data_IF_535713823388
#
_entry.id   IF_535713823388
#
_cell.length_a   1.000
_cell.length_b   1.000
_cell.length_c   1.000
_cell.angle_alpha   90.00
_cell.angle_beta   90.00
_cell.angle_gamma   90.00
#
_symmetry.space_group_name_H-M   'P 1'
#
loop_
_entity.id
_entity.type
_entity.pdbx_description
1 polymer ?
#
# COMPACT_ATOMS: atom_id res chain seq x y z
N UNK A 1 -8.17 2.22 -10.34
CA UNK A 1 -7.81 3.36 -9.70
C UNK A 1 -9.69 3.66 -8.95
N UNK A 2 -10.55 3.63 -9.94
CA UNK A 2 -11.32 4.17 -9.25
C UNK A 2 -12.06 3.03 -7.51
N UNK A 3 -11.74 1.43 -8.41
CA UNK A 3 -12.22 0.92 -7.24
C UNK A 3 -11.51 1.13 -6.21
N UNK A 4 -10.09 1.06 -5.94
CA UNK A 4 -9.18 1.33 -5.19
C UNK A 4 -9.62 2.35 -4.23
N UNK A 5 -10.13 3.17 -4.91
CA UNK A 5 -10.22 4.26 -3.93
C UNK A 5 -11.54 4.12 -3.00
N UNK A 6 -12.86 3.44 -3.55
CA UNK A 6 -13.77 3.15 -2.81
C UNK A 6 -13.34 2.32 -1.67
N UNK A 7 -12.73 0.95 -2.21
CA UNK A 7 -12.47 0.26 -1.04
C UNK A 7 -11.23 0.62 -0.28
N UNK A 8 -10.42 1.68 -0.34
CA UNK A 8 -9.64 2.75 0.40
C UNK A 8 -10.41 3.21 1.92
N UNK A 9 -11.99 3.90 1.28
CA UNK A 9 -12.20 5.20 1.92
C UNK A 9 -12.89 4.96 3.28
N UNK A 10 -12.88 3.16 3.65
CA UNK A 10 -12.93 3.60 5.27
C UNK A 10 -12.04 2.89 6.05
N UNK A 11 -10.68 2.68 4.95
CA UNK A 11 -9.32 1.70 5.33
C UNK A 11 -8.78 2.80 6.36
N UNK A 12 -8.21 2.45 7.32
CA UNK A 12 -6.82 2.37 7.99
C UNK A 12 -5.45 1.74 7.79
N UNK A 13 -4.81 2.58 7.35
CA UNK A 13 -3.59 2.25 6.99
C UNK A 13 -2.60 3.04 6.36
N UNK A 14 -1.39 2.69 5.29
CA UNK A 14 -0.15 3.39 4.58
C UNK A 14 -0.42 2.81 3.37
N UNK A 15 -0.33 3.80 2.15
CA UNK A 15 -0.14 3.59 1.09
C UNK A 15 1.11 4.66 0.38
N UNK A 16 2.06 4.00 -0.20
CA UNK A 16 3.31 4.59 -1.22
C UNK A 16 2.56 4.58 -2.80
N UNK A 17 2.97 5.54 -3.21
CA UNK A 17 2.54 5.81 -4.79
C UNK A 17 3.57 6.66 -5.60
N UNK A 18 3.54 6.60 -6.37
CA UNK A 18 4.34 7.68 -8.07
C UNK A 18 3.15 8.37 -8.40
N UNK A 19 1.71 8.10 -8.44
CA UNK A 19 0.94 9.08 -8.72
C UNK A 19 0.40 10.48 -7.79
N UNK A 20 0.23 11.52 -7.97
CA UNK A 20 -0.42 12.51 -7.59
C UNK A 20 -2.00 12.86 -7.94
N UNK A 21 -2.90 11.82 -7.38
CA UNK A 21 -4.22 12.03 -7.17
C UNK A 21 -4.62 13.05 -6.10
N UNK A 22 -5.11 14.04 -6.86
CA UNK A 22 -5.83 14.87 -6.14
C UNK A 22 -7.06 14.29 -5.29
N UNK A 23 -8.06 12.77 -5.70
CA UNK A 23 -8.49 12.33 -4.51
C UNK A 23 -8.13 11.72 -3.77
N UNK A 24 -6.67 10.66 -3.80
CA UNK A 24 -6.09 10.11 -2.38
C UNK A 24 -5.55 11.32 -1.31
N UNK A 25 -5.68 12.70 -1.71
CA UNK A 25 -6.31 13.51 -0.73
C UNK A 25 -7.02 13.65 0.39
N UNK A 26 -8.47 13.33 0.03
CA UNK A 26 -9.35 13.04 0.72
C UNK A 26 -9.75 11.40 1.53
N UNK A 27 -8.87 10.70 1.29
CA UNK A 27 -8.57 9.57 1.95
C UNK A 27 -8.50 10.28 4.04
N UNK A 28 -9.62 9.94 4.43
CA UNK A 28 -9.31 10.16 6.16
C UNK A 28 -8.65 8.43 6.50
N UNK A 29 -7.66 8.88 7.63
CA UNK A 29 -7.02 7.39 8.10
C UNK A 29 -6.16 6.79 7.37
N UNK A 30 -5.89 7.59 6.14
CA UNK A 30 -4.96 6.59 5.64
C UNK A 30 -3.46 7.38 4.78
N UNK A 31 -2.46 7.34 5.68
CA UNK A 31 -1.26 7.72 4.99
C UNK A 31 -0.80 7.63 4.28
N UNK A 32 -0.39 8.44 3.54
CA UNK A 32 -0.05 8.69 2.13
C UNK A 32 1.56 8.65 1.20
N UNK A 33 2.55 8.21 1.28
CA UNK A 33 4.03 8.72 0.52
C UNK A 33 3.87 8.70 -0.78
N UNK A 34 4.78 9.85 -1.13
CA UNK A 34 4.90 10.08 -2.26
C UNK A 34 6.63 9.29 -2.39
N UNK A 35 6.68 8.38 -3.67
CA UNK A 35 7.94 8.34 -4.31
C UNK A 35 8.22 8.94 -6.08
N UNK A 36 9.17 8.84 -6.55
CA UNK A 36 9.71 9.57 -7.64
C UNK A 36 9.13 8.31 -8.44
N UNK A 37 10.01 6.93 -8.30
CA UNK A 37 9.74 5.98 -9.72
C UNK A 37 9.29 4.80 -8.37
N UNK A 38 8.45 4.06 -8.61
CA UNK A 38 7.89 2.67 -7.86
C UNK A 38 8.77 1.41 -9.26
N UNK A 39 9.54 0.98 -8.68
CA UNK A 39 10.16 -0.01 -9.13
C UNK A 39 9.52 -1.25 -9.05
N UNK A 40 8.31 -1.53 -8.20
CA UNK A 40 7.43 -2.50 -7.89
C UNK A 40 6.13 -2.26 -7.51
N UNK A 41 5.47 -2.18 -9.01
CA UNK A 41 3.66 -1.70 -8.68
C UNK A 41 2.93 -2.85 -7.71
N UNK A 42 2.23 -2.95 -7.10
CA UNK A 42 1.98 -4.24 -6.21
C UNK A 42 0.92 -3.45 -4.89
N UNK A 43 0.25 -4.63 -4.71
CA UNK A 43 -0.93 -3.71 -3.35
C UNK A 43 -0.70 -5.07 -2.56
N UNK A 44 -0.50 -4.40 -1.27
CA UNK A 44 0.04 -5.34 0.02
C UNK A 44 -0.77 -5.02 0.58
N UNK A 45 -1.59 -5.78 1.61
CA UNK A 45 -2.58 -5.81 2.41
C UNK A 45 -2.23 -6.87 3.71
N UNK A 46 -1.40 -6.32 4.74
CA UNK A 46 -1.33 -6.85 6.56
C UNK A 46 -2.30 -6.59 7.02
N UNK A 47 -3.07 -7.90 7.38
CA UNK A 47 -4.05 -7.86 8.24
C UNK A 47 -3.94 -8.60 9.46
N UNK A 48 -4.38 -8.34 10.55
CA UNK A 48 -4.00 -8.53 12.02
C UNK A 48 -2.74 -8.60 12.32
N UNK A 49 -1.40 -8.33 11.65
CA UNK A 49 -0.38 -8.57 11.72
C UNK A 49 0.35 -9.93 11.45
N UNK A 50 -0.73 -10.77 11.08
CA UNK A 50 -0.87 -12.28 10.70
C UNK A 50 -0.82 -12.69 9.39
N UNK A 51 -2.11 -12.27 8.83
CA UNK A 51 -2.16 -12.48 7.62
C UNK A 51 -2.09 -11.38 6.34
N UNK A 52 -1.47 -11.76 4.86
CA UNK A 52 -1.23 -11.09 3.71
C UNK A 52 -1.59 -11.75 2.76
N UNK A 53 -1.81 -10.65 2.13
CA UNK A 53 -2.57 -10.43 1.16
C UNK A 53 -1.58 -9.89 -0.28
N UNK A 54 -1.02 -10.58 -1.23
CA UNK A 54 -0.61 -9.60 -1.98
C UNK A 54 -1.17 -9.74 -3.55
N UNK A 55 -0.74 -8.77 -4.22
CA UNK A 55 -1.45 -8.59 -5.14
C UNK A 55 -1.38 -8.14 -6.27
N UNK A 56 -0.62 -8.44 -8.36
CA UNK A 56 -0.23 -7.47 -8.94
C UNK A 56 -0.73 -6.10 -9.11
N UNK A 57 -0.31 -5.25 -10.04
CA UNK A 57 -1.05 -3.82 -10.23
C UNK A 57 -2.39 -4.28 -11.14
N UNK A 58 -2.53 -5.14 -11.50
CA UNK A 58 -3.72 -5.69 -12.74
C UNK A 58 -4.03 -6.62 -12.22
N UNK A 59 -3.89 -6.57 -10.99
CA UNK A 59 -5.17 -7.38 -9.94
C UNK A 59 -5.48 -9.16 -10.86
N UNK A 60 -4.60 -9.52 -11.32
CA UNK A 60 -4.64 -10.82 -12.28
C UNK A 60 -3.78 -12.03 -11.46
N UNK A 61 -2.88 -11.64 -10.32
CA UNK A 61 -2.59 -12.58 -9.67
C UNK A 61 -2.69 -12.10 -8.83
N UNK A 62 -3.22 -12.73 -7.58
CA UNK A 62 -3.41 -12.67 -5.97
C UNK A 62 -2.75 -13.83 -5.69
N UNK A 63 -1.87 -13.63 -3.95
CA UNK A 63 -1.66 -15.15 -3.08
C UNK A 63 -2.85 -14.21 -1.72
N UNK A 64 -2.43 -15.07 -0.98
CA UNK A 64 -2.83 -15.00 0.57
C UNK A 64 -1.88 -15.59 1.39
N UNK A 65 -1.26 -15.53 2.39
CA UNK A 65 -0.57 -16.30 3.25
C UNK A 65 -0.27 -15.75 4.51
N UNK A 66 -0.54 -16.82 5.26
CA UNK A 66 -0.86 -16.73 6.60
C UNK A 66 0.79 -17.12 7.46
N UNK A 67 2.07 -17.36 6.26
CA UNK A 67 3.30 -17.99 6.92
C UNK A 67 3.43 -16.66 7.86
N UNK A 68 3.97 -16.68 8.90
CA UNK A 68 4.94 -15.59 9.14
C UNK A 68 5.87 -15.04 8.81
N UNK A 69 6.98 -16.15 7.90
CA UNK A 69 8.06 -15.42 7.32
C UNK A 69 8.19 -14.50 5.76
N UNK A 70 6.87 -15.12 5.25
CA UNK A 70 6.34 -14.28 4.08
C UNK A 70 5.23 -13.06 4.59
N UNK A 71 5.08 -12.86 5.93
CA UNK A 71 4.37 -11.20 6.48
C UNK A 71 5.64 -10.77 6.70
N UNK A 72 6.80 -11.19 7.33
CA UNK A 72 8.08 -10.39 7.76
C UNK A 72 8.68 -9.84 6.68
N UNK A 73 8.44 -10.56 5.76
CA UNK A 73 9.42 -10.48 4.27
C UNK A 73 8.39 -9.19 3.65
N UNK A 74 7.14 -9.16 3.54
CA UNK A 74 6.08 -8.14 2.75
C UNK A 74 6.37 -7.20 4.17
N UNK A 75 6.48 -7.17 5.42
CA UNK A 75 6.74 -5.79 5.96
C UNK A 75 7.91 -5.23 5.66
N UNK A 76 8.76 -5.88 5.65
CA UNK A 76 10.07 -5.43 5.70
C UNK A 76 10.44 -4.72 4.03
N UNK A 77 9.49 -5.14 3.01
CA UNK A 77 9.51 -4.97 1.78
C UNK A 77 8.96 -3.14 1.92
N UNK A 78 8.03 -3.80 2.55
CA UNK A 78 6.79 -2.07 2.34
C UNK A 78 7.51 -0.81 3.73
N UNK A 79 8.34 -1.34 4.45
CA UNK A 79 9.20 -0.50 5.25
C UNK A 79 10.29 0.40 4.74
N UNK A 80 11.04 -0.93 3.96
CA UNK A 80 11.72 -0.04 3.13
C UNK A 80 11.57 0.92 1.43
N UNK A 81 10.60 0.40 1.23
CA UNK A 81 10.03 1.51 0.10
C UNK A 81 9.36 2.58 0.70
N UNK A 82 8.89 2.39 1.80
CA UNK A 82 8.30 3.52 2.42
C UNK A 82 9.44 4.70 3.33
N UNK A 83 10.34 3.86 3.68
CA UNK A 83 12.22 5.10 3.47
C UNK A 83 12.54 5.83 2.38
N UNK A 84 11.93 5.08 1.29
CA UNK A 84 12.76 5.65 0.25
C UNK A 84 11.63 6.92 -0.04
N UNK A 85 10.09 6.75 0.32
CA UNK A 85 9.05 7.48 -0.11
C UNK A 85 9.28 8.95 0.97
N UNK A 86 9.25 10.02 0.23
CA UNK A 86 8.47 11.54 0.89
C UNK A 86 7.20 11.58 1.83
N UNK A 87 6.94 11.47 2.77
CA UNK A 87 5.61 11.34 3.12
C UNK A 87 5.03 12.96 3.05
N UNK A 88 3.66 12.92 2.27
CA UNK A 88 2.79 13.73 1.93
C UNK A 88 2.20 14.46 3.35
N UNK A 89 2.54 15.24 3.90
CA UNK A 89 2.42 16.04 5.02
C UNK A 89 1.80 17.51 4.09
N UNK A 90 0.13 17.14 4.29
CA UNK A 90 -0.57 18.07 3.25
C UNK A 90 -0.99 19.43 4.55
N UNK A 91 -0.65 20.76 4.60
CA UNK A 91 -0.71 21.78 4.82
C UNK A 91 -1.96 22.26 4.79
#
# INVERSE_FOLDING_TARGET
LNELYETLREARGEVITDEDHGKLRSLRGVAIHKMEESGFKCLILIADGRNTIFTSESLETAFKSSNPGVVTILKHFFQHEREEARPLRWE
#
